data_IF_432812766394
#
_entry.id   IF_432812766394
#
_cell.length_a   1.000
_cell.length_b   1.000
_cell.length_c   1.000
_cell.angle_alpha   90.00
_cell.angle_beta   90.00
_cell.angle_gamma   90.00
#
_symmetry.space_group_name_H-M   'P 1'
#
loop_
_entity.id
_entity.type
_entity.pdbx_description
1 polymer ?
#
# COMPACT_ATOMS: atom_id res chain seq x y z
N UNK A 1 -13.49 7.75 8.90
CA UNK A 1 -12.51 7.50 9.27
C UNK A 1 -11.60 7.60 7.72
N UNK A 2 -10.70 8.81 7.52
CA UNK A 2 -10.27 8.37 5.93
C UNK A 2 -9.20 7.51 5.66
N UNK A 3 -8.58 6.68 6.21
CA UNK A 3 -7.84 5.70 6.03
C UNK A 3 -8.44 4.88 5.05
N UNK A 4 -9.73 4.13 4.51
CA UNK A 4 -10.43 3.40 4.10
C UNK A 4 -10.23 3.81 2.44
N UNK A 5 -10.77 5.62 2.45
CA UNK A 5 -10.76 6.20 0.95
C UNK A 5 -9.38 6.00 -0.09
N UNK A 6 -8.17 6.36 1.28
CA UNK A 6 -6.86 5.87 1.08
C UNK A 6 -6.10 4.72 0.43
N UNK A 7 -7.00 4.13 0.17
CA UNK A 7 -6.74 2.53 -0.15
C UNK A 7 -7.57 2.18 -1.62
N UNK A 8 -8.63 3.05 -1.98
CA UNK A 8 -9.37 2.73 -3.29
C UNK A 8 -7.66 2.54 -4.32
N UNK A 9 -8.16 1.82 -5.26
CA UNK A 9 -7.37 1.74 -6.73
C UNK A 9 -8.31 2.34 -7.80
N UNK A 10 -7.98 2.87 -8.46
CA UNK A 10 -8.88 3.05 -9.84
C UNK A 10 -8.45 2.11 -10.71
N UNK A 11 -10.07 1.80 -11.55
CA UNK A 11 -9.63 0.84 -12.40
C UNK A 11 -8.97 0.89 -13.57
N UNK A 12 -8.88 0.12 -14.19
CA UNK A 12 -7.79 0.30 -15.20
C UNK A 12 -6.26 1.07 -15.58
N UNK A 13 -5.74 0.86 -14.34
CA UNK A 13 -4.14 1.55 -14.32
C UNK A 13 -3.05 0.01 -14.93
N UNK A 14 -2.37 0.08 -15.44
CA UNK A 14 -1.32 -0.38 -15.64
C UNK A 14 -0.51 -0.71 -13.97
N UNK A 15 0.67 -1.64 -14.20
CA UNK A 15 1.15 -1.80 -13.03
C UNK A 15 2.34 -1.07 -12.42
N UNK A 16 2.65 -0.21 -13.80
CA UNK A 16 3.64 0.86 -13.40
C UNK A 16 2.99 1.99 -12.89
N UNK A 17 1.23 2.33 -12.80
CA UNK A 17 0.81 3.35 -12.62
C UNK A 17 0.31 3.24 -11.32
N UNK A 18 -0.47 2.15 -11.46
CA UNK A 18 -0.41 1.17 -9.80
C UNK A 18 0.29 1.59 -8.76
N UNK A 19 2.11 1.69 -9.40
CA UNK A 19 2.40 1.73 -8.22
C UNK A 19 2.94 3.71 -7.73
N UNK A 20 2.84 3.82 -9.12
CA UNK A 20 2.92 5.95 -8.91
C UNK A 20 1.61 6.34 -7.96
N UNK A 21 0.41 5.56 -7.85
CA UNK A 21 -0.58 5.81 -7.30
C UNK A 21 -0.59 5.65 -5.53
N UNK A 22 0.33 4.49 -5.45
CA UNK A 22 0.37 4.01 -4.14
C UNK A 22 1.23 4.73 -3.55
N UNK A 23 2.48 5.11 -4.32
CA UNK A 23 3.49 5.91 -3.82
C UNK A 23 2.69 7.73 -3.58
N UNK A 24 1.81 8.04 -3.81
CA UNK A 24 1.17 9.55 -3.82
C UNK A 24 0.12 9.33 -2.19
N UNK A 25 -0.35 8.19 -2.32
CA UNK A 25 -1.07 8.05 -1.33
C UNK A 25 -0.35 7.65 -0.08
N UNK A 26 0.89 6.92 -0.29
CA UNK A 26 2.05 6.74 1.07
C UNK A 26 3.04 8.38 1.07
N UNK A 27 3.06 9.28 0.17
CA UNK A 27 3.38 10.72 0.17
C UNK A 27 2.58 11.92 1.46
N UNK A 28 1.34 11.66 1.20
CA UNK A 28 0.03 12.27 1.89
C UNK A 28 0.03 11.96 2.89
N UNK A 29 -0.12 10.31 3.43
CA UNK A 29 -0.42 9.46 4.71
C UNK A 29 0.75 9.68 5.53
N UNK A 30 2.26 10.00 5.22
CA UNK A 30 3.57 9.95 5.48
C UNK A 30 3.64 11.61 6.08
N UNK A 31 3.04 12.63 5.33
CA UNK A 31 3.60 14.17 5.43
C UNK A 31 3.09 14.36 6.68
N UNK A 32 4.10 15.09 7.37
CA UNK A 32 4.48 15.58 8.89
C UNK A 32 4.58 14.93 9.82
N UNK A 33 4.36 13.49 9.57
CA UNK A 33 4.86 12.45 10.91
C UNK A 33 6.00 11.90 10.72
N UNK A 34 6.13 12.16 12.47
CA UNK A 34 7.76 11.91 12.60
C UNK A 34 7.72 9.94 13.20
N UNK A 35 6.67 9.70 13.59
CA UNK A 35 6.32 8.68 14.49
C UNK A 35 6.77 7.41 13.38
N UNK A 36 7.85 6.65 13.52
CA UNK A 36 8.31 5.57 12.25
C UNK A 36 7.68 4.61 12.81
N UNK A 37 7.04 3.56 13.92
CA UNK A 37 6.51 2.89 14.16
C UNK A 37 5.19 3.19 13.11
N UNK A 38 4.35 4.05 13.61
CA UNK A 38 2.99 4.11 13.19
C UNK A 38 3.21 4.46 11.57
N UNK A 39 4.43 5.17 10.94
CA UNK A 39 4.29 5.39 9.50
C UNK A 39 4.47 3.83 9.12
N UNK A 40 5.51 3.04 9.48
CA UNK A 40 5.79 1.50 8.55
C UNK A 40 4.47 0.83 8.94
N UNK A 41 4.07 1.37 10.08
CA UNK A 41 2.53 0.57 10.04
C UNK A 41 1.12 0.89 8.95
N UNK A 42 1.21 1.83 8.92
CA UNK A 42 -0.02 2.98 8.07
C UNK A 42 0.43 2.42 6.72
N UNK A 43 1.93 2.61 6.12
CA UNK A 43 2.48 2.30 4.82
C UNK A 43 2.18 0.78 4.61
N UNK A 44 2.60 0.18 5.37
CA UNK A 44 2.04 -1.55 5.26
C UNK A 44 0.86 -1.67 5.32
N UNK A 45 -0.33 -1.34 5.92
CA UNK A 45 -1.80 -1.17 5.78
C UNK A 45 -2.38 -1.01 4.88
N UNK A 46 -1.95 0.50 4.45
CA UNK A 46 -2.04 0.78 2.75
C UNK A 46 -1.63 0.23 1.61
N UNK A 47 -0.61 -0.25 1.84
CA UNK A 47 0.07 -1.28 0.64
C UNK A 47 -0.29 -2.98 0.06
N UNK A 48 -0.82 -3.19 1.72
CA UNK A 48 -1.70 -4.48 1.55
C UNK A 48 -2.91 -4.34 0.68
N UNK A 49 -3.74 -3.23 1.24
CA UNK A 49 -5.04 -3.40 0.89
C UNK A 49 -5.12 -3.01 -0.86
N UNK A 50 -4.44 -2.16 -0.94
CA UNK A 50 -4.20 -1.71 -2.75
C UNK A 50 -3.65 -3.03 -3.37
N UNK A 51 -3.18 -3.44 -2.84
CA UNK A 51 -2.22 -5.49 -3.51
C UNK A 51 -3.64 -6.04 -3.70
N UNK A 52 -4.63 -6.06 -2.94
CA UNK A 52 -5.53 -6.94 -2.80
C UNK A 52 -6.90 -6.63 -3.48
N UNK A 53 -7.06 -5.00 -3.41
CA UNK A 53 -8.02 -4.37 -4.67
C UNK A 53 -7.45 -4.08 -5.81
N UNK A 54 -5.99 -4.61 -6.13
CA UNK A 54 -5.21 -4.79 -7.71
C UNK A 54 -5.42 -6.06 -8.18
N UNK A 55 -6.99 -6.67 -8.42
CA UNK A 55 -7.64 -8.10 -9.33
C UNK A 55 -6.47 -8.17 -10.47
N UNK A 56 -6.53 -6.99 -11.35
CA UNK A 56 -5.88 -7.54 -12.66
C UNK A 56 -4.27 -8.08 -12.52
N UNK A 57 -3.57 -7.75 -11.65
CA UNK A 57 -2.00 -8.18 -11.57
C UNK A 57 -2.08 -8.77 -9.92
N UNK A 58 -2.74 -8.33 -9.06
CA UNK A 58 -2.27 -9.08 -7.49
C UNK A 58 -4.11 -9.40 -6.85
N UNK A 59 -3.98 -10.14 -5.99
CA UNK A 59 -5.19 -10.15 -5.30
C UNK A 59 -5.65 -11.40 -5.57
N UNK A 60 -6.05 -12.31 -6.98
CA UNK A 60 -6.28 -13.12 -6.80
C UNK A 60 -5.45 -14.58 -6.92
N UNK A 61 -5.88 -15.84 -6.63
CA UNK A 61 -5.45 -17.27 -6.80
C UNK A 61 -4.06 -16.98 -6.40
N UNK A 62 -2.95 -17.88 -6.78
CA UNK A 62 -1.23 -17.94 -6.76
C UNK A 62 -0.63 -16.72 -6.51
N UNK A 63 -1.59 -15.27 -6.58
CA UNK A 63 -1.32 -14.02 -6.52
C UNK A 63 -1.90 -13.35 -6.07
N UNK A 64 -2.39 -13.73 -4.69
CA UNK A 64 -3.00 -13.24 -3.58
C UNK A 64 -1.90 -13.24 -2.86
N UNK A 65 -2.32 -11.30 -2.02
CA UNK A 65 -0.81 -10.99 -1.40
C UNK A 65 -1.38 -11.45 -0.13
N UNK A 66 -0.28 -12.32 0.95
CA UNK A 66 -1.32 -12.52 2.36
C UNK A 66 -0.51 -11.89 3.10
N UNK A 67 0.64 -11.17 3.08
CA UNK A 67 0.83 -10.32 3.96
C UNK A 67 2.08 -9.31 3.40
N UNK A 68 1.99 -8.03 4.37
CA UNK A 68 2.93 -7.15 4.12
C UNK A 68 3.41 -6.71 5.44
N UNK A 69 4.51 -6.13 5.49
CA UNK A 69 5.52 -5.37 6.44
C UNK A 69 6.53 -5.15 6.15
N UNK A 70 7.39 -4.65 7.05
CA UNK A 70 8.74 -3.93 7.23
C UNK A 70 9.64 -5.22 8.31
N UNK A 71 10.56 -5.45 7.75
CA UNK A 71 11.34 -6.27 8.65
C UNK A 71 12.89 -4.87 8.85
N UNK A 72 13.35 -4.88 10.16
CA UNK A 72 14.64 -4.90 10.06
C UNK A 72 15.87 -5.46 9.55
N UNK A 73 16.86 -5.30 9.23
CA UNK A 73 17.99 -6.08 8.50
C UNK A 73 18.50 -5.22 9.74
N UNK A 74 19.14 -6.02 10.20
CA UNK A 74 20.74 -6.20 11.43
C UNK A 74 21.73 -6.53 10.74
N UNK A 75 22.63 -5.56 10.66
CA UNK A 75 24.17 -5.83 10.44
C UNK A 75 24.96 -6.36 11.75
#
# INVERSE_FOLDING_TARGET
MPHADSALVPPGLTKSEFWLHVHDQLAALLEGQRNWVVNLANASSLIYNSLLAFNPYFGDGDRAVNWCGFTRHLD
#
